data_IF_798593042123
#
_entry.id   IF_798593042123
#
_cell.length_a   1.000
_cell.length_b   1.000
_cell.length_c   1.000
_cell.angle_alpha   90.00
_cell.angle_beta   90.00
_cell.angle_gamma   90.00
#
_symmetry.space_group_name_H-M   'P 1'
#
loop_
_entity.id
_entity.type
_entity.pdbx_description
1 polymer ?
#
# COMPACT_ATOMS: atom_id res chain seq x y z
N UNK A 1 -19.03 -3.82 -16.05
CA UNK A 1 -17.63 -3.51 -15.46
C UNK A 1 -16.62 -4.54 -15.32
N UNK A 2 -15.74 -4.98 -15.93
CA UNK A 2 -14.87 -5.59 -16.44
C UNK A 2 -13.77 -5.70 -14.90
N UNK A 3 -13.96 -7.37 -14.77
CA UNK A 3 -13.30 -7.78 -13.83
C UNK A 3 -11.69 -7.20 -13.50
N UNK A 4 -11.16 -7.13 -14.04
CA UNK A 4 -9.43 -6.24 -14.41
C UNK A 4 -10.05 -5.08 -13.53
N UNK A 5 -10.69 -3.95 -13.96
CA UNK A 5 -10.84 -2.87 -13.63
C UNK A 5 -11.21 -2.82 -11.72
N UNK A 6 -12.33 -3.77 -11.69
CA UNK A 6 -12.92 -4.21 -10.08
C UNK A 6 -11.68 -4.73 -9.49
N UNK A 7 -10.67 -5.39 -9.91
CA UNK A 7 -9.93 -5.78 -8.86
C UNK A 7 -8.08 -4.40 -9.12
N UNK A 8 -8.01 -3.69 -9.91
CA UNK A 8 -7.10 -3.08 -9.92
C UNK A 8 -7.64 -1.25 -8.77
N UNK A 9 -9.04 -1.08 -8.82
CA UNK A 9 -9.91 -0.52 -7.87
C UNK A 9 -9.72 -0.43 -6.58
N UNK A 10 -10.28 -1.71 -6.10
CA UNK A 10 -10.02 -2.76 -4.95
C UNK A 10 -8.76 -2.77 -4.23
N UNK A 11 -7.73 -2.63 -5.77
CA UNK A 11 -6.11 -2.75 -4.68
C UNK A 11 -5.52 -1.29 -4.20
N UNK A 12 -6.23 -0.25 -5.09
CA UNK A 12 -6.13 1.23 -5.17
C UNK A 12 -6.40 1.73 -3.67
N UNK A 13 -7.66 1.14 -3.30
CA UNK A 13 -8.82 1.28 -1.93
C UNK A 13 -7.80 0.96 -0.91
N UNK A 14 -7.75 0.12 -1.28
CA UNK A 14 -6.63 -1.26 0.17
C UNK A 14 -5.73 -0.76 0.58
N UNK A 15 -4.82 0.02 -0.45
CA UNK A 15 -3.55 0.65 -0.23
C UNK A 15 -3.97 2.19 0.42
N UNK A 16 -4.67 3.09 -0.43
CA UNK A 16 -5.04 3.75 0.69
C UNK A 16 -5.53 3.98 1.84
N UNK A 17 -6.09 2.97 2.25
CA UNK A 17 -6.76 2.68 3.62
C UNK A 17 -5.76 2.56 4.81
N UNK A 18 -4.38 1.94 3.97
CA UNK A 18 -3.69 0.95 4.67
C UNK A 18 -2.75 2.24 5.25
N UNK A 19 -2.47 3.28 3.64
CA UNK A 19 -1.61 4.33 4.34
C UNK A 19 -2.55 5.35 5.52
N UNK A 20 -3.75 5.33 5.29
CA UNK A 20 -4.46 6.59 6.10
C UNK A 20 -4.52 5.63 7.54
N UNK A 21 -4.54 4.29 8.04
CA UNK A 21 -4.02 3.77 9.39
C UNK A 21 -2.85 4.18 9.68
N UNK A 22 -1.73 3.65 8.77
CA UNK A 22 -0.39 4.22 8.93
C UNK A 22 -0.21 5.39 9.93
N UNK A 23 -0.50 6.75 9.35
CA UNK A 23 -0.79 7.97 9.34
C UNK A 23 -1.29 8.32 11.04
N UNK A 24 -2.77 7.31 10.45
CA UNK A 24 -3.32 7.50 12.04
C UNK A 24 -2.67 7.49 13.53
N UNK A 25 -2.32 5.63 13.04
CA UNK A 25 -1.49 5.24 14.06
C UNK A 25 0.02 5.69 14.70
N UNK A 26 0.40 6.58 13.54
CA UNK A 26 1.83 7.06 13.97
C UNK A 26 1.45 8.79 14.37
N UNK A 27 0.44 9.58 14.12
CA UNK A 27 -0.12 10.48 14.66
C UNK A 27 -0.43 10.17 16.27
N UNK A 28 -0.99 9.26 16.62
CA UNK A 28 -1.30 8.79 17.85
C UNK A 28 -0.29 8.59 18.82
N UNK A 29 0.73 8.06 18.07
CA UNK A 29 2.08 7.40 18.90
C UNK A 29 2.75 8.36 19.33
N UNK A 30 2.86 9.63 18.36
CA UNK A 30 3.70 10.59 18.64
C UNK A 30 2.93 11.55 19.45
N UNK A 31 1.21 11.44 19.52
CA UNK A 31 0.56 12.64 20.75
C UNK A 31 1.01 11.62 21.60
N UNK A 32 1.04 10.83 21.99
CA UNK A 32 1.21 9.88 23.30
C UNK A 32 2.43 9.98 23.92
N UNK A 33 3.42 9.79 23.07
CA UNK A 33 4.71 10.13 23.64
C UNK A 33 5.16 12.01 23.85
N UNK A 34 4.76 12.31 23.25
CA UNK A 34 5.02 13.92 22.99
C UNK A 34 3.89 14.79 24.46
N UNK A 35 3.16 14.07 24.74
CA UNK A 35 2.87 14.40 26.08
C UNK A 35 3.54 14.83 27.48
N UNK A 36 3.17 16.04 28.42
CA UNK A 36 3.36 16.19 28.85
C UNK A 36 3.47 15.11 30.61
N UNK A 37 3.20 13.60 30.17
CA UNK A 37 2.66 12.87 30.98
C UNK A 37 3.86 12.37 31.76
N UNK A 38 4.28 12.47 33.23
CA UNK A 38 5.53 11.94 33.92
C UNK A 38 5.43 10.24 34.01
N UNK A 39 4.85 9.45 33.17
CA UNK A 39 4.66 7.79 33.31
C UNK A 39 5.63 7.26 32.06
N UNK A 40 6.02 6.85 32.35
CA UNK A 40 7.59 5.65 31.43
C UNK A 40 6.26 4.81 30.98
N UNK A 41 5.36 3.97 31.51
CA UNK A 41 4.89 3.32 30.89
C UNK A 41 4.05 3.69 29.43
N UNK A 42 3.34 5.13 29.65
CA UNK A 42 2.67 5.66 28.69
C UNK A 42 3.78 5.91 27.33
N UNK A 43 4.57 6.80 27.42
CA UNK A 43 6.03 6.36 26.28
C UNK A 43 5.86 6.07 26.06
N UNK A 44 6.37 4.23 26.40
CA UNK A 44 6.60 3.49 25.86
C UNK A 44 5.54 2.66 25.00
N UNK A 45 4.38 2.93 25.11
CA UNK A 45 3.15 2.67 24.36
C UNK A 45 2.99 3.44 23.36
N UNK A 46 3.34 4.51 23.35
CA UNK A 46 3.51 5.33 22.31
C UNK A 46 4.56 5.56 21.04
N UNK A 47 5.50 4.99 21.61
CA UNK A 47 6.65 4.23 20.76
C UNK A 47 6.55 3.21 20.50
N UNK A 48 6.11 1.74 20.92
CA UNK A 48 5.88 0.72 20.32
C UNK A 48 4.88 0.95 19.28
N UNK A 49 3.51 2.05 19.44
CA UNK A 49 2.65 2.25 18.23
C UNK A 49 3.33 3.01 17.25
N UNK A 50 4.18 3.78 17.07
CA UNK A 50 5.39 4.52 16.24
C UNK A 50 6.12 3.46 15.55
N UNK A 51 6.64 2.38 16.24
CA UNK A 51 7.49 1.32 15.56
C UNK A 51 6.66 0.21 14.83
N UNK A 52 5.52 0.01 15.51
CA UNK A 52 4.56 -0.93 14.39
C UNK A 52 3.99 -0.20 13.83
N UNK A 53 3.92 1.16 13.78
CA UNK A 53 2.99 1.59 12.19
C UNK A 53 4.48 2.26 11.04
N UNK A 54 5.74 1.64 11.56
CA UNK A 54 6.85 2.25 11.06
C UNK A 54 6.78 0.81 9.84
N UNK A 55 6.45 -0.08 10.70
CA UNK A 55 6.56 -1.63 10.09
C UNK A 55 5.61 -1.78 9.17
N UNK A 56 4.53 -1.58 9.16
CA UNK A 56 3.51 -1.69 8.58
C UNK A 56 3.51 -0.54 6.81
N UNK A 57 3.98 0.51 7.59
CA UNK A 57 4.43 1.37 6.13
C UNK A 57 5.32 0.51 5.10
N UNK A 58 6.38 0.28 6.01
CA UNK A 58 7.57 -0.35 5.14
C UNK A 58 6.85 -1.58 4.37
N UNK A 59 6.14 -3.16 5.08
CA UNK A 59 5.55 -3.67 4.06
C UNK A 59 4.40 -3.27 3.13
N UNK A 60 3.36 -1.98 3.12
CA UNK A 60 2.32 -1.61 2.29
C UNK A 60 3.54 -0.57 1.13
N UNK A 61 4.46 -0.35 1.56
CA UNK A 61 5.53 0.16 0.65
C UNK A 61 6.14 -0.94 -0.41
N UNK A 62 6.72 -2.36 -0.06
CA UNK A 62 7.18 -2.99 -0.37
C UNK A 62 6.15 -4.15 -1.62
N UNK A 63 5.20 -4.27 -0.70
CA UNK A 63 3.67 -5.23 -1.32
C UNK A 63 3.80 -4.08 -2.70
N UNK A 64 3.40 -2.57 -2.52
CA UNK A 64 2.95 -2.02 -3.59
C UNK A 64 4.32 -2.16 -4.90
N UNK A 65 5.55 -2.03 -4.37
CA UNK A 65 6.63 -1.90 -5.27
C UNK A 65 6.64 -2.83 -5.88
N UNK A 66 6.55 -4.73 -5.08
CA UNK A 66 6.86 -5.81 -6.06
C UNK A 66 5.71 -5.81 -7.20
N UNK A 67 4.67 -5.53 -6.61
CA UNK A 67 3.43 -5.76 -7.37
C UNK A 67 4.09 -4.77 -8.19
N UNK A 68 4.21 -3.41 -8.43
CA UNK A 68 4.66 -2.58 -9.84
C UNK A 68 5.30 -2.89 -10.67
N UNK A 69 6.49 -3.90 -10.23
CA UNK A 69 7.54 -4.06 -10.77
C UNK A 69 7.27 -5.86 -11.85
N UNK A 70 6.34 -6.23 -11.35
CA UNK A 70 5.70 -7.36 -11.92
C UNK A 70 4.30 -7.47 -12.68
N UNK A 71 4.32 -6.10 -12.85
CA UNK A 71 3.01 -5.03 -13.90
C UNK A 71 3.78 -4.76 -15.00
N UNK A 72 4.98 -4.08 -14.45
CA UNK A 72 6.09 -3.41 -15.72
C UNK A 72 6.55 -4.14 -16.31
N UNK A 73 7.00 -5.64 -15.96
CA UNK A 73 7.41 -6.53 -16.24
C UNK A 73 6.53 -7.52 -17.63
N UNK A 74 5.17 -7.82 -16.81
CA UNK A 74 4.33 -8.10 -17.43
C UNK A 74 3.67 -7.38 -18.78
N UNK A 75 3.53 -6.21 -18.59
CA UNK A 75 3.02 -5.23 -19.80
C UNK A 75 4.28 -5.43 -21.11
N UNK A 76 5.81 -5.44 -20.44
CA UNK A 76 6.67 -5.32 -21.55
C UNK A 76 7.33 -6.96 -22.29
N UNK A 77 6.45 -7.72 -21.35
CA UNK A 77 6.02 -9.40 -22.66
C UNK A 77 5.03 -9.09 -22.84
N UNK A 78 4.05 -8.40 -22.67
CA UNK A 78 3.11 -8.65 -23.87
C UNK A 78 2.90 -8.13 -24.65
N UNK A 79 3.60 -6.78 -25.23
CA UNK A 79 3.80 -6.33 -26.13
C UNK A 79 4.67 -6.66 -26.93
N UNK A 80 5.36 -7.29 -26.78
CA UNK A 80 6.53 -7.78 -27.54
C UNK A 80 5.62 -9.14 -28.56
N UNK A 81 4.36 -9.90 -28.00
CA UNK A 81 4.02 -10.47 -29.12
C UNK A 81 2.51 -9.96 -30.06
N UNK A 82 2.79 -10.06 -31.56
CA UNK A 82 2.11 -9.47 -32.51
C UNK A 82 0.62 -9.86 -31.84
N UNK A 83 -0.50 -8.72 -32.24
CA UNK A 83 -1.48 -8.76 -32.04
C UNK A 83 -2.18 -9.92 -33.14
N UNK A 84 -3.42 -10.57 -32.45
CA UNK A 84 -4.20 -11.50 -33.49
C UNK A 84 -3.98 -11.06 -34.58
N UNK A 85 -4.56 -11.41 -35.56
CA UNK A 85 -5.05 -10.62 -37.16
C UNK A 85 -6.24 -10.84 -36.45
N UNK A 86 -6.83 -9.72 -37.37
CA UNK A 86 -8.62 -9.27 -37.00
C UNK A 86 -9.14 -9.67 -38.20
N UNK A 87 -9.90 -10.45 -37.77
CA UNK A 87 -10.92 -11.01 -38.87
C UNK A 87 -11.18 -9.80 -40.15
N UNK A 88 -11.31 -9.84 -40.90
CA UNK A 88 -11.62 -9.05 -42.40
C UNK A 88 -13.08 -9.08 -42.50
N UNK A 89 -14.08 -8.87 -41.88
CA UNK A 89 -15.31 -9.15 -42.70
C UNK A 89 -15.46 -8.74 -43.98
N UNK A 90 -16.30 -9.55 -44.50
CA UNK A 90 -16.66 -9.06 -46.09
C UNK A 90 -17.67 -8.07 -46.29
#
# INVERSE_FOLDING_TARGET
MDVIALVKDLINKIVIVAWLLFLLTWIIGWAIKGSPIPSSKIRRVGQGLIEDAVWGAFWVAIGTSIFWLISYISIALGNSLPQPPVPQLP
#
